data_IF_625179328918
#
_entry.id   IF_625179328918
#
_cell.length_a   1.000
_cell.length_b   1.000
_cell.length_c   1.000
_cell.angle_alpha   90.00
_cell.angle_beta   90.00
_cell.angle_gamma   90.00
#
_symmetry.space_group_name_H-M   'P 1'
#
loop_
_entity.id
_entity.type
_entity.pdbx_description
1 polymer ?
#
# COMPACT_ATOMS: atom_id res chain seq x y z
N UNK A 1 14.47 -5.25 1.97
CA UNK A 1 13.44 -3.82 1.48
C UNK A 1 12.49 -3.43 2.79
N UNK A 2 11.59 -2.73 2.36
CA UNK A 2 10.25 -2.02 2.68
C UNK A 2 9.65 -1.57 1.36
N UNK A 3 8.18 -2.04 1.44
CA UNK A 3 7.47 -1.94 0.15
C UNK A 3 6.11 -1.03 0.85
N UNK A 4 5.37 -0.92 -0.36
CA UNK A 4 3.92 -0.21 -0.02
C UNK A 4 3.26 -0.29 -1.61
N UNK A 5 1.91 -0.73 -1.53
CA UNK A 5 0.69 -0.59 -2.59
C UNK A 5 -0.66 -0.70 -1.42
N UNK A 6 -1.47 -0.59 -2.42
CA UNK A 6 -3.06 -1.05 -2.14
C UNK A 6 -3.74 -0.88 -3.52
N UNK A 7 -4.91 -0.77 -3.64
CA UNK A 7 -6.02 -1.76 -4.11
C UNK A 7 -5.77 -2.61 -5.79
N UNK A 8 -5.27 -3.80 -5.49
CA UNK A 8 -4.46 -4.22 -6.58
C UNK A 8 -6.08 -5.16 -6.92
N UNK A 9 -7.27 -5.21 -6.33
CA UNK A 9 -8.11 -5.81 -7.23
C UNK A 9 -8.20 -6.91 -7.41
N UNK A 10 -7.64 -7.92 -7.04
CA UNK A 10 -7.56 -9.25 -7.89
C UNK A 10 -8.67 -9.91 -8.21
N UNK A 11 -8.83 -10.43 -9.84
CA UNK A 11 -9.86 -11.29 -10.18
C UNK A 11 -11.33 -10.09 -10.43
N UNK A 12 -11.24 -8.80 -10.21
CA UNK A 12 -11.82 -7.84 -10.61
C UNK A 12 -11.85 -7.43 -11.67
N UNK A 13 -13.05 -8.11 -12.69
CA UNK A 13 -13.37 -6.92 -14.01
C UNK A 13 -13.92 -6.01 -14.21
N UNK A 14 -14.45 -5.53 -13.32
CA UNK A 14 -14.99 -4.12 -13.44
C UNK A 14 -14.37 -2.97 -13.15
N UNK A 15 -12.95 -2.86 -12.32
CA UNK A 15 -12.35 -2.47 -11.74
C UNK A 15 -11.12 -1.89 -12.78
N UNK A 16 -11.26 -2.67 -14.25
CA UNK A 16 -10.31 -2.48 -15.61
C UNK A 16 -11.16 -0.87 -15.71
N UNK A 17 -12.37 -1.35 -16.21
CA UNK A 17 -13.21 -0.32 -16.44
C UNK A 17 -13.55 1.14 -15.74
N UNK A 18 -13.33 0.59 -14.41
CA UNK A 18 -13.72 1.84 -13.31
C UNK A 18 -12.82 2.83 -13.45
N UNK A 19 -11.68 2.32 -13.47
CA UNK A 19 -9.77 3.18 -13.01
C UNK A 19 -9.18 2.90 -14.27
N UNK A 20 -9.66 2.37 -15.54
CA UNK A 20 -9.08 3.02 -16.89
C UNK A 20 -8.21 2.15 -17.30
N UNK A 21 -8.24 0.75 -16.69
CA UNK A 21 -6.27 0.00 -16.63
C UNK A 21 -6.50 -0.09 -17.80
N UNK A 22 -5.00 -0.69 -18.47
CA UNK A 22 -4.65 -1.03 -20.03
C UNK A 22 -4.92 -2.58 -19.93
N UNK A 23 -5.89 -3.01 -19.24
CA UNK A 23 -6.06 -4.46 -19.34
C UNK A 23 -7.61 -5.14 -20.08
N UNK A 24 -7.36 -6.57 -20.78
CA UNK A 24 -8.23 -6.58 -21.78
C UNK A 24 -9.23 -7.81 -20.71
N UNK A 25 -8.98 -7.95 -19.66
CA UNK A 25 -9.71 -8.87 -18.79
C UNK A 25 -8.99 -8.92 -17.41
N UNK A 26 -9.55 -9.62 -16.09
CA UNK A 26 -9.02 -9.92 -15.01
C UNK A 26 -7.84 -10.65 -15.08
N UNK A 27 -7.60 -11.90 -15.76
CA UNK A 27 -6.80 -12.62 -15.78
C UNK A 27 -5.28 -12.17 -16.22
N UNK A 28 -5.71 -11.35 -16.91
CA UNK A 28 -4.27 -10.08 -17.77
C UNK A 28 -3.82 -9.38 -16.87
N UNK A 29 -4.64 -9.08 -16.12
CA UNK A 29 -4.46 -7.65 -15.11
C UNK A 29 -3.44 -8.73 -13.88
N UNK A 30 -4.36 -9.58 -13.46
CA UNK A 30 -4.05 -10.17 -12.46
C UNK A 30 -2.06 -10.68 -12.79
N UNK A 31 -1.88 -11.38 -13.61
CA UNK A 31 -1.14 -12.11 -14.44
C UNK A 31 0.18 -11.01 -14.25
N UNK A 32 -0.26 -9.94 -14.55
CA UNK A 32 0.78 -8.48 -15.04
C UNK A 32 1.01 -7.77 -13.57
N UNK A 33 -0.12 -8.07 -12.48
CA UNK A 33 0.44 -7.49 -11.16
C UNK A 33 1.32 -8.51 -10.12
N UNK A 34 1.19 -9.86 -10.38
CA UNK A 34 1.81 -10.50 -9.84
C UNK A 34 3.24 -10.70 -10.34
N UNK A 35 3.92 -10.59 -11.79
CA UNK A 35 4.70 -10.63 -12.20
C UNK A 35 5.60 -9.44 -12.06
N UNK A 36 4.96 -8.01 -11.85
CA UNK A 36 5.15 -7.27 -11.63
C UNK A 36 5.59 -6.99 -9.76
N UNK A 37 4.95 -7.25 -9.30
CA UNK A 37 5.31 -7.80 -8.10
C UNK A 37 6.74 -8.76 -7.91
N UNK A 38 6.59 -9.71 -8.44
CA UNK A 38 7.51 -10.65 -7.96
C UNK A 38 8.96 -10.47 -8.42
N UNK A 39 8.74 -9.44 -9.78
CA UNK A 39 9.95 -8.52 -10.03
C UNK A 39 10.35 -7.51 -9.21
N UNK A 40 9.60 -7.06 -8.25
CA UNK A 40 10.16 -6.32 -7.62
C UNK A 40 10.37 -6.63 -6.18
N UNK A 41 9.72 -7.38 -5.60
CA UNK A 41 9.88 -7.98 -4.61
C UNK A 41 10.73 -8.90 -4.08
N UNK A 42 11.57 -9.60 -3.41
CA UNK A 42 12.39 -10.21 -2.37
C UNK A 42 11.91 -10.93 -1.43
N UNK A 43 12.12 -12.40 -1.67
CA UNK A 43 11.43 -13.10 -0.54
C UNK A 43 11.49 -12.37 1.38
N UNK A 44 13.16 -11.65 1.13
CA UNK A 44 12.85 -10.99 2.91
C UNK A 44 12.59 -9.82 2.93
N UNK A 45 11.94 -9.37 2.03
CA UNK A 45 11.44 -7.78 1.69
C UNK A 45 9.95 -8.02 2.51
N UNK A 46 10.01 -6.80 3.38
CA UNK A 46 8.38 -6.29 3.95
C UNK A 46 7.68 -5.74 3.07
N UNK A 47 6.44 -6.07 2.79
CA UNK A 47 5.42 -5.49 1.63
C UNK A 47 3.89 -4.81 2.65
N UNK A 48 3.86 -4.06 2.71
CA UNK A 48 2.54 -3.35 3.25
C UNK A 48 1.64 -3.01 2.45
N UNK A 49 0.17 -3.88 2.49
CA UNK A 49 -0.90 -3.97 1.33
C UNK A 49 -1.86 -2.61 1.87
N UNK A 50 -2.31 -1.94 1.48
CA UNK A 50 -2.92 -1.02 2.09
C UNK A 50 -4.32 -1.01 1.75
N UNK A 51 -4.92 -1.98 1.64
CA UNK A 51 -6.29 -2.85 1.28
C UNK A 51 -6.69 -2.58 -0.18
N UNK A 52 -8.07 -3.32 0.13
CA UNK A 52 -8.83 -3.57 -1.54
C UNK A 52 -7.72 -4.96 -2.51
N UNK A 53 -7.52 -5.90 -1.65
CA UNK A 53 -6.50 -6.98 -2.21
C UNK A 53 -7.69 -7.39 -3.15
N UNK A 54 -8.56 -8.44 -3.53
CA UNK A 54 -9.63 -8.53 -3.65
C UNK A 54 -11.11 -8.54 -3.15
N UNK A 55 -12.31 -8.70 -4.05
CA UNK A 55 -13.85 -9.33 -4.09
C UNK A 55 -14.33 -10.44 -3.67
N UNK A 56 -13.32 -11.42 -3.87
CA UNK A 56 -13.46 -12.83 -3.55
C UNK A 56 -13.60 -13.55 -2.54
N UNK A 57 -13.40 -14.55 -2.42
CA UNK A 57 -13.28 -15.11 -1.20
C UNK A 57 -12.46 -15.16 -0.41
N UNK A 58 -11.79 -15.89 0.62
CA UNK A 58 -10.75 -16.25 1.45
C UNK A 58 -9.71 -17.02 0.77
N UNK A 59 -10.60 -18.39 0.42
CA UNK A 59 -9.89 -18.89 -0.57
C UNK A 59 -8.95 -18.22 -1.81
N UNK A 60 -9.63 -17.15 -2.64
CA UNK A 60 -9.88 -16.58 -3.82
C UNK A 60 -8.52 -15.70 -2.99
N UNK A 61 -8.05 -15.22 -2.18
CA UNK A 61 -7.82 -14.46 -1.05
C UNK A 61 -5.95 -15.29 -1.01
N UNK A 62 -6.40 -16.47 -0.36
CA UNK A 62 -4.86 -16.93 -0.06
C UNK A 62 -4.05 -17.60 -1.54
N UNK A 63 -4.97 -18.30 -2.84
CA UNK A 63 -4.64 -18.28 -4.04
C UNK A 63 -3.62 -16.93 -4.50
N UNK A 64 -3.85 -16.21 -4.34
CA UNK A 64 -3.60 -15.11 -5.09
C UNK A 64 -1.98 -14.76 -3.80
N UNK A 65 -1.97 -14.04 -3.18
CA UNK A 65 -1.11 -14.41 -1.93
C UNK A 65 0.01 -15.30 -1.88
N UNK A 66 -0.37 -16.80 -2.24
CA UNK A 66 0.42 -17.88 -2.26
C UNK A 66 1.79 -17.53 -3.50
N UNK A 67 0.76 -16.70 -4.61
CA UNK A 67 2.28 -16.12 -5.76
C UNK A 67 2.52 -15.16 -5.18
N UNK A 68 2.50 -14.24 -4.34
CA UNK A 68 3.63 -13.49 -4.20
C UNK A 68 4.40 -13.50 -3.44
N UNK A 69 5.73 -13.02 -3.62
CA UNK A 69 6.98 -12.85 -2.66
C UNK A 69 6.94 -11.97 -1.52
N UNK A 70 7.80 -11.94 -0.48
CA UNK A 70 8.08 -11.38 0.31
C UNK A 70 6.84 -11.28 1.80
N UNK A 71 7.24 -10.81 2.92
CA UNK A 71 6.48 -11.14 4.61
C UNK A 71 5.50 -9.50 3.92
N UNK A 72 3.89 -10.67 4.02
CA UNK A 72 3.29 -9.34 3.91
C UNK A 72 2.34 -8.62 5.02
N UNK A 73 1.90 -7.93 5.26
CA UNK A 73 0.96 -6.78 6.30
C UNK A 73 0.20 -6.41 6.14
N UNK A 74 -0.85 -6.08 6.47
CA UNK A 74 -2.16 -6.02 5.40
C UNK A 74 -2.89 -4.94 6.94
N UNK A 75 -3.45 -3.84 5.60
CA UNK A 75 -4.36 -2.51 6.71
C UNK A 75 -5.43 -3.14 5.75
N UNK A 76 -6.66 -3.44 6.02
CA UNK A 76 -7.97 -3.55 5.55
C UNK A 76 -8.70 -2.65 5.22
N UNK A 77 -8.78 -2.66 3.77
CA UNK A 77 -9.86 -1.70 2.89
C UNK A 77 -11.06 -2.06 2.92
N UNK A 78 -11.75 -1.52 2.38
CA UNK A 78 -13.48 -1.61 2.53
C UNK A 78 -13.95 -2.74 1.60
N UNK A 79 -12.97 -3.32 0.35
CA UNK A 79 -13.75 -4.68 -0.10
C UNK A 79 -13.11 -5.65 0.46
N UNK A 80 -12.14 -5.80 1.54
CA UNK A 80 -11.77 -7.16 1.93
C UNK A 80 -12.77 -7.86 2.83
N UNK A 81 -13.64 -7.98 2.08
CA UNK A 81 -14.86 -8.77 3.13
C UNK A 81 -14.40 -10.00 3.48
N UNK A 82 -13.42 -11.11 2.70
CA UNK A 82 -12.58 -11.96 3.08
C UNK A 82 -12.39 -12.10 4.41
N UNK A 83 -11.79 -11.60 5.16
CA UNK A 83 -11.55 -10.82 6.21
C UNK A 83 -12.30 -11.07 7.39
N UNK A 84 -13.52 -10.82 7.34
CA UNK A 84 -14.72 -10.74 8.40
C UNK A 84 -15.56 -12.00 8.80
N UNK A 85 -14.70 -13.45 8.03
CA UNK A 85 -15.09 -14.42 8.52
C UNK A 85 -13.70 -15.53 8.91
N UNK A 86 -13.96 -15.80 10.06
CA UNK A 86 -12.90 -16.92 10.38
C UNK A 86 -11.97 -17.78 8.83
N UNK A 87 -11.36 -16.95 9.18
CA UNK A 87 -10.22 -17.37 8.00
C UNK A 87 -9.01 -18.25 8.47
N UNK A 88 -9.22 -19.69 7.44
CA UNK A 88 -7.71 -20.29 7.94
C UNK A 88 -6.33 -20.22 7.12
N UNK A 89 -6.50 -19.09 6.61
CA UNK A 89 -5.89 -18.79 5.83
C UNK A 89 -4.84 -17.33 6.09
N UNK A 90 -5.04 -17.20 7.75
CA UNK A 90 -4.76 -15.62 8.52
C UNK A 90 -3.49 -15.71 8.71
N UNK A 91 -2.63 -16.71 8.06
CA UNK A 91 -1.23 -17.23 8.15
C UNK A 91 -0.23 -16.35 6.73
N UNK A 92 -1.21 -16.22 5.55
CA UNK A 92 -0.45 -15.50 4.73
C UNK A 92 0.12 -14.33 5.10
N UNK A 93 -0.52 -13.53 6.28
CA UNK A 93 -0.19 -11.85 7.07
C UNK A 93 0.77 -12.49 7.94
N UNK A 94 1.37 -11.85 8.16
CA UNK A 94 1.90 -11.37 9.43
C UNK A 94 1.28 -10.49 10.55
N UNK A 95 0.78 -9.87 9.81
CA UNK A 95 -0.65 -9.39 10.85
C UNK A 95 -1.66 -8.20 9.68
N UNK A 96 -2.60 -8.14 10.33
CA UNK A 96 -3.74 -7.59 9.58
C UNK A 96 -4.50 -6.85 10.84
N UNK A 97 -4.43 -5.38 10.52
CA UNK A 97 -5.01 -4.29 11.31
C UNK A 97 -6.21 -3.16 10.21
N UNK A 98 -6.65 -1.94 11.03
CA UNK A 98 -7.34 -1.07 9.98
C UNK A 98 -6.23 -0.16 10.10
N UNK A 99 -5.24 0.17 11.02
CA UNK A 99 -4.72 0.96 10.57
C UNK A 99 -3.17 0.74 11.70
N UNK A 100 -2.42 1.57 11.08
CA UNK A 100 -0.80 1.49 11.64
C UNK A 100 0.27 2.71 11.43
N UNK A 101 0.88 2.66 12.69
CA UNK A 101 1.98 3.58 12.55
C UNK A 101 3.13 2.78 12.30
N UNK A 102 3.81 3.19 11.47
CA UNK A 102 5.31 2.49 11.37
C UNK A 102 6.45 3.86 11.99
N UNK A 103 6.94 2.88 12.94
CA UNK A 103 7.75 4.19 13.34
C UNK A 103 9.32 3.62 12.98
N UNK A 104 10.15 4.13 12.43
CA UNK A 104 11.64 4.46 12.33
C UNK A 104 12.52 4.83 13.78
N UNK A 105 13.19 3.87 13.96
CA UNK A 105 13.95 4.52 15.63
C UNK A 105 14.10 3.39 15.89
N UNK A 106 15.14 3.40 17.54
CA UNK A 106 15.67 2.68 18.08
C UNK A 106 16.65 1.88 17.87
N UNK A 107 17.01 0.97 19.05
CA UNK A 107 17.99 -0.02 18.69
C UNK A 107 17.39 -1.43 17.38
N UNK A 108 16.45 -1.45 17.43
CA UNK A 108 16.28 -2.72 16.86
C UNK A 108 16.13 -2.40 15.89
N UNK A 109 15.66 -1.48 15.08
CA UNK A 109 15.22 -1.04 13.95
C UNK A 109 17.06 -0.45 13.48
N UNK A 110 17.58 0.19 13.83
CA UNK A 110 19.00 0.62 13.41
C UNK A 110 19.95 -0.82 13.18
N UNK A 111 19.68 -2.01 13.95
CA UNK A 111 19.98 -2.99 14.06
C UNK A 111 19.61 -3.67 12.92
N UNK A 112 18.14 -3.88 12.53
CA UNK A 112 17.62 -4.54 11.19
C UNK A 112 18.16 -3.43 9.33
N UNK A 113 17.71 -2.78 9.79
CA UNK A 113 18.22 -1.80 8.41
C UNK A 113 18.96 -1.05 8.01
N UNK A 114 19.71 -0.70 9.15
CA UNK A 114 21.59 -0.02 8.70
C UNK A 114 21.18 1.59 8.12
N UNK A 115 20.10 2.09 8.65
CA UNK A 115 19.33 3.30 7.72
C UNK A 115 19.89 4.63 8.65
N UNK A 116 20.64 5.33 8.59
CA UNK A 116 20.32 6.62 9.68
C UNK A 116 19.30 7.26 8.89
N UNK A 117 19.26 7.72 7.77
CA UNK A 117 18.57 8.92 7.68
C UNK A 117 16.85 8.48 7.61
N UNK A 118 16.20 7.32 8.02
CA UNK A 118 15.23 7.17 8.49
C UNK A 118 14.82 7.64 9.80
N UNK A 119 15.82 7.81 10.60
CA UNK A 119 15.67 7.68 11.51
C UNK A 119 14.56 8.64 12.33
N UNK A 120 14.02 8.61 13.52
CA UNK A 120 12.32 9.01 13.70
C UNK A 120 11.61 9.00 12.83
N UNK A 121 11.35 9.32 11.51
CA UNK A 121 10.49 9.10 10.74
C UNK A 121 9.51 8.35 11.05
N UNK A 122 7.76 9.08 11.35
CA UNK A 122 6.83 7.70 11.12
C UNK A 122 5.88 7.93 10.00
N UNK A 123 5.54 6.91 9.54
CA UNK A 123 4.70 6.78 8.22
C UNK A 123 3.02 5.83 8.90
N UNK A 124 2.02 6.47 8.85
CA UNK A 124 0.38 6.30 9.09
C UNK A 124 0.09 5.33 8.04
N UNK A 125 -0.25 4.30 7.77
CA UNK A 125 -1.08 3.53 7.11
C UNK A 125 -2.49 2.79 7.69
N UNK A 126 -2.97 3.95 6.48
CA UNK A 126 -4.60 3.75 6.55
C UNK A 126 -4.94 3.50 5.03
N UNK A 127 -5.94 2.78 4.97
CA UNK A 127 -6.69 2.29 3.22
C UNK A 127 -7.44 3.96 2.91
N UNK A 128 -8.07 4.87 3.59
CA UNK A 128 -8.45 5.99 3.10
C UNK A 128 -7.66 7.18 3.50
N UNK A 129 -7.90 7.93 1.98
CA UNK A 129 -7.13 9.50 2.84
C UNK A 129 -7.81 9.85 4.21
N UNK A 130 -7.16 10.60 4.77
CA UNK A 130 -7.30 11.28 6.18
C UNK A 130 -7.02 12.49 5.98
N UNK A 131 -7.77 13.79 6.79
CA UNK A 131 -7.07 15.17 6.51
C UNK A 131 -6.22 15.22 7.49
N UNK A 132 -5.93 14.51 8.65
CA UNK A 132 -4.76 14.62 9.97
C UNK A 132 -4.57 13.23 10.70
N UNK A 133 -3.65 13.16 10.61
CA UNK A 133 -2.88 11.31 11.48
C UNK A 133 -1.60 11.80 12.41
N UNK A 134 -1.61 10.63 13.60
CA UNK A 134 -0.40 11.01 14.23
C UNK A 134 0.38 11.34 13.47
N UNK A 135 1.42 12.48 14.51
CA UNK A 135 2.41 13.37 14.07
C UNK A 135 2.57 14.19 12.67
N UNK A 136 1.60 14.62 12.53
CA UNK A 136 1.00 15.49 11.37
C UNK A 136 2.30 16.29 10.95
N UNK A 137 1.62 17.52 12.19
CA UNK A 137 2.67 18.84 12.50
C UNK A 137 3.89 18.55 12.32
N UNK A 138 4.44 17.29 12.64
CA UNK A 138 5.57 16.68 12.87
C UNK A 138 6.45 15.83 11.80
N UNK A 139 6.15 16.09 10.71
CA UNK A 139 6.56 15.45 9.20
C UNK A 139 6.25 14.02 9.35
N UNK A 140 5.23 13.42 10.37
CA UNK A 140 4.85 12.33 9.98
C UNK A 140 4.10 12.04 8.39
N UNK A 141 4.34 10.83 7.52
CA UNK A 141 3.85 10.74 6.35
C UNK A 141 2.19 10.40 6.85
N UNK A 142 1.61 10.22 5.60
CA UNK A 142 0.41 9.38 5.04
C UNK A 142 0.36 8.63 4.24
N UNK A 143 0.21 7.13 3.94
CA UNK A 143 0.22 6.21 2.97
C UNK A 143 -1.14 5.80 2.99
N UNK A 144 -2.07 5.82 1.87
CA UNK A 144 -3.46 5.43 1.48
C UNK A 144 -3.81 4.64 -0.21
N UNK A 145 -4.68 4.11 0.04
CA UNK A 145 -5.09 3.55 -1.11
C UNK A 145 -6.92 4.31 -1.72
N UNK A 146 -7.75 3.49 -1.96
CA UNK A 146 -8.80 3.48 -2.08
C UNK A 146 -9.52 4.24 -3.14
N UNK A 147 -8.67 5.67 -3.55
CA UNK A 147 -9.17 6.61 -4.20
C UNK A 147 -8.45 6.35 -6.00
N UNK A 148 -8.10 5.57 -6.01
CA UNK A 148 -7.65 5.00 -7.39
C UNK A 148 -6.61 6.03 -7.85
N UNK A 149 -6.61 6.49 -9.41
CA UNK A 149 -6.33 6.98 -10.21
C UNK A 149 -7.10 8.04 -10.74
N UNK A 150 -8.35 8.45 -9.61
CA UNK A 150 -9.30 9.46 -9.44
C UNK A 150 -8.80 11.08 -9.26
N UNK A 151 -9.17 11.50 -10.38
CA UNK A 151 -8.36 13.23 -9.94
C UNK A 151 -9.05 13.61 -8.64
N UNK A 152 -7.65 13.85 -7.83
CA UNK A 152 -8.13 14.72 -6.79
C UNK A 152 -8.73 16.20 -6.37
N UNK A 153 -9.47 16.37 -7.65
CA UNK A 153 -10.44 17.10 -7.87
C UNK A 153 -11.41 17.05 -7.19
N UNK A 154 -12.32 16.05 -7.56
CA UNK A 154 -13.23 15.23 -7.14
C UNK A 154 -13.49 15.23 -6.10
N UNK A 155 -12.71 14.74 -5.12
CA UNK A 155 -12.21 14.61 -3.77
C UNK A 155 -11.54 15.23 -2.83
N UNK A 156 -12.46 16.26 -1.93
CA UNK A 156 -12.39 17.68 -1.42
C UNK A 156 -11.07 17.04 -0.46
N UNK A 157 -10.05 16.73 -1.12
CA UNK A 157 -8.86 16.38 -0.22
C UNK A 157 -7.84 18.15 -0.54
N UNK A 158 -7.54 18.71 0.35
CA UNK A 158 -6.72 20.07 0.55
C UNK A 158 -5.41 19.89 -0.70
N UNK A 159 -5.34 20.47 -1.24
CA UNK A 159 -4.05 20.90 -2.25
C UNK A 159 -3.00 20.38 -1.17
N UNK A 160 -2.70 20.73 -0.09
CA UNK A 160 -1.75 20.90 0.87
C UNK A 160 -1.70 20.20 2.28
N UNK A 161 -2.42 19.17 1.96
CA UNK A 161 -2.90 17.96 3.18
C UNK A 161 -1.50 17.52 4.04
N UNK A 162 -0.46 18.13 3.70
CA UNK A 162 0.85 17.74 4.08
C UNK A 162 1.39 16.24 3.07
N UNK A 163 2.43 15.72 4.14
CA UNK A 163 3.25 14.00 3.43
C UNK A 163 2.17 13.16 3.32
N UNK A 164 1.19 13.35 2.47
CA UNK A 164 0.37 11.94 2.15
C UNK A 164 0.43 11.47 0.63
N UNK A 165 0.76 10.53 0.70
CA UNK A 165 1.01 9.65 -1.01
C UNK A 165 -0.05 8.82 -0.82
N UNK A 166 -0.82 8.62 -1.95
CA UNK A 166 -1.46 7.10 -2.56
C UNK A 166 -0.33 6.63 -3.05
N UNK A 167 -0.80 4.90 -2.57
CA UNK A 167 -0.12 3.66 -3.19
C UNK A 167 -0.29 3.09 -3.83
N UNK A 168 -1.63 3.26 -4.44
CA UNK A 168 -2.59 1.72 -5.08
C UNK A 168 -1.59 1.71 -6.54
N UNK A 169 -1.93 1.23 -6.92
CA UNK A 169 -1.53 0.06 -7.70
C UNK A 169 -1.38 1.19 -9.56
N UNK A 170 -2.40 1.57 -9.40
CA UNK A 170 -3.20 2.53 -10.77
C UNK A 170 -2.03 3.56 -11.02
N UNK A 171 -1.22 3.95 -9.96
CA UNK A 171 -0.44 5.22 -10.08
C UNK A 171 1.25 5.40 -10.22
N UNK A 172 1.51 3.96 -10.05
CA UNK A 172 2.65 3.50 -9.73
C UNK A 172 3.24 2.05 -10.32
N UNK A 173 1.98 1.84 -11.87
CA UNK A 173 2.53 1.47 -12.82
C UNK A 173 2.47 0.07 -12.59
N UNK A 174 1.18 -0.05 -11.83
CA UNK A 174 0.94 -1.91 -11.10
C UNK A 174 2.44 -2.41 -10.59
N UNK A 175 3.06 -1.76 -9.96
CA UNK A 175 4.17 -2.22 -8.70
C UNK A 175 4.28 -1.57 -7.38
N UNK A 176 4.52 -2.32 -6.86
CA UNK A 176 4.57 -1.83 -4.97
C UNK A 176 5.69 -0.63 -5.48
N UNK A 177 5.26 0.78 -4.17
CA UNK A 177 6.33 1.75 -4.23
C UNK A 177 7.53 1.31 -2.97
N UNK A 178 8.70 1.56 -3.49
CA UNK A 178 9.10 1.10 -2.10
C UNK A 178 9.51 2.71 -1.15
N UNK A 179 10.02 2.21 0.10
CA UNK A 179 10.28 3.04 1.11
C UNK A 179 11.08 4.37 0.94
N UNK A 180 12.01 4.15 -0.22
CA UNK A 180 12.97 5.10 -0.61
C UNK A 180 12.40 6.24 -1.12
N UNK A 181 10.96 5.55 -2.26
CA UNK A 181 10.61 6.47 -3.55
C UNK A 181 9.62 7.33 -2.83
N UNK A 182 9.26 6.56 -1.85
CA UNK A 182 8.37 7.34 -1.04
C UNK A 182 9.06 8.87 0.03
N UNK A 183 10.09 8.32 0.50
CA UNK A 183 10.79 9.48 1.02
C UNK A 183 11.10 10.60 0.22
N UNK A 184 11.67 10.38 -1.02
CA UNK A 184 11.86 11.10 -2.39
C UNK A 184 10.75 11.85 -2.23
N UNK A 185 9.91 11.33 -2.64
CA UNK A 185 8.26 12.36 -2.74
C UNK A 185 8.04 12.71 -1.65
N UNK A 186 8.20 13.10 -0.45
CA UNK A 186 7.85 13.36 0.56
C UNK A 186 9.23 14.40 0.60
N UNK A 187 10.78 14.24 0.42
CA UNK A 187 11.68 15.52 0.23
C UNK A 187 11.08 16.43 -0.95
N UNK A 188 10.53 15.76 -2.25
CA UNK A 188 10.52 16.71 -3.02
C UNK A 188 9.36 17.80 -2.80
N UNK A 189 7.83 17.12 -1.48
CA UNK A 189 6.97 17.84 -1.72
C UNK A 189 7.49 18.76 -0.79
N UNK A 190 8.68 18.79 0.21
CA UNK A 190 8.46 19.56 1.12
C UNK A 190 9.61 21.09 0.61
N UNK A 191 10.18 20.85 -0.16
CA UNK A 191 11.56 21.34 -1.56
C UNK A 191 10.70 22.35 -2.24
N UNK A 192 9.17 21.89 -2.36
CA UNK A 192 8.34 22.91 -3.45
C UNK A 192 7.14 23.54 -3.13
N UNK A 193 6.72 23.47 -1.36
CA UNK A 193 5.74 24.03 -1.07
C UNK A 193 6.20 25.22 0.12
N UNK A 194 7.76 25.40 -0.41
CA UNK A 194 8.15 26.77 0.19
C UNK A 194 8.08 28.48 -0.32
#
# INVERSE_FOLDING_TARGET
MIFFTADLHFGHENIIKYCNRPFKSAGEMDSVLINNWNNTILPDDEVYILGDLTMGSAEDAHKYLSCLQGKKYFIRGNHDKFLDKFDPYMDDFEWVKDYYVLRFGGYEWKKKYRVPEYEGQRIVLFHYPILEWDCYFRGAIHLYGHIHNNNMSEIRVPANIGLAFNVGVDLHNFRPVSLRDILKMAAKQINTGG
#
